data_IF_573813648952
#
_entry.id   IF_573813648952
#
_cell.length_a   1.000
_cell.length_b   1.000
_cell.length_c   1.000
_cell.angle_alpha   90.00
_cell.angle_beta   90.00
_cell.angle_gamma   90.00
#
_symmetry.space_group_name_H-M   'P 1'
#
loop_
_entity.id
_entity.type
_entity.pdbx_description
1 polymer ?
#
# COMPACT_ATOMS: atom_id res chain seq x y z
N UNK A 1 4.39 27.04 11.25
CA UNK A 1 5.06 26.09 11.43
C UNK A 1 5.40 26.27 9.26
N UNK A 2 6.25 26.42 8.85
CA UNK A 2 7.02 26.32 7.58
C UNK A 2 7.84 24.95 7.12
N UNK A 3 7.06 23.76 6.65
CA UNK A 3 7.87 22.98 6.11
C UNK A 3 8.62 23.35 5.05
N UNK A 4 9.62 22.79 4.68
CA UNK A 4 11.09 22.94 3.66
C UNK A 4 11.72 21.58 3.11
N UNK A 5 11.07 21.33 2.13
CA UNK A 5 11.49 20.54 1.39
C UNK A 5 13.11 20.21 1.12
N UNK A 6 14.24 19.46 1.38
CA UNK A 6 15.20 19.22 1.08
C UNK A 6 15.80 17.70 0.20
N UNK A 7 16.13 18.30 -0.83
CA UNK A 7 16.84 16.91 -0.89
C UNK A 7 18.38 16.23 -0.72
N UNK A 8 18.07 15.11 0.00
CA UNK A 8 19.11 14.56 0.55
C UNK A 8 19.34 13.38 -0.79
N UNK A 9 20.69 13.62 -1.03
CA UNK A 9 21.38 12.88 -2.54
C UNK A 9 22.48 11.99 -1.41
N UNK A 10 22.65 11.83 -0.67
CA UNK A 10 23.84 10.67 -0.37
C UNK A 10 23.64 10.05 0.61
N UNK A 11 24.08 8.40 0.62
CA UNK A 11 24.28 6.86 0.40
C UNK A 11 24.31 7.33 2.23
N UNK A 12 25.53 8.28 2.78
CA UNK A 12 26.02 7.75 3.93
C UNK A 12 26.17 9.28 4.45
N UNK A 13 26.44 9.70 5.85
CA UNK A 13 27.01 10.83 6.28
C UNK A 13 28.41 10.93 6.09
N UNK A 14 29.03 10.12 5.40
CA UNK A 14 30.73 10.28 4.84
C UNK A 14 30.58 10.68 3.73
N UNK A 15 29.30 10.60 2.98
CA UNK A 15 29.37 10.87 1.46
C UNK A 15 28.57 12.21 1.32
N UNK A 16 27.87 12.75 2.47
CA UNK A 16 26.95 13.61 2.47
C UNK A 16 27.81 14.88 2.65
N UNK A 17 27.34 16.02 1.44
CA UNK A 17 27.89 17.49 1.04
C UNK A 17 27.39 18.16 2.44
N UNK A 18 27.83 18.03 3.23
CA UNK A 18 27.56 19.84 4.27
C UNK A 18 27.79 20.41 3.55
N UNK A 19 28.44 21.19 2.65
CA UNK A 19 28.45 22.22 2.62
C UNK A 19 27.58 22.76 1.79
N UNK A 20 27.61 21.99 0.46
CA UNK A 20 26.18 22.07 -0.74
C UNK A 20 24.80 21.86 -0.01
N UNK A 21 24.57 21.07 1.17
CA UNK A 21 23.46 20.68 2.00
C UNK A 21 23.23 22.22 2.43
N UNK A 22 24.11 22.30 3.44
CA UNK A 22 23.86 24.08 4.08
C UNK A 22 23.32 25.14 3.36
N UNK A 23 24.01 25.23 1.89
CA UNK A 23 23.71 26.28 0.96
C UNK A 23 22.24 25.95 0.40
N UNK A 24 22.24 24.91 0.17
CA UNK A 24 20.63 24.77 -0.17
C UNK A 24 19.51 24.81 1.06
N UNK A 25 19.70 24.63 1.93
CA UNK A 25 18.81 24.62 3.29
C UNK A 25 18.69 26.64 3.56
N UNK A 26 19.53 27.01 3.33
CA UNK A 26 19.44 28.67 3.85
C UNK A 26 18.85 29.51 2.39
N UNK A 27 19.03 28.95 1.57
CA UNK A 27 18.59 29.44 0.09
C UNK A 27 16.92 28.95 0.40
N UNK A 28 16.38 28.03 0.41
CA UNK A 28 14.99 27.67 0.62
C UNK A 28 14.44 28.12 1.82
N UNK A 29 15.05 28.53 3.09
CA UNK A 29 14.83 29.47 3.98
C UNK A 29 14.61 31.00 3.85
N UNK A 30 15.93 31.04 3.02
CA UNK A 30 15.75 32.55 2.76
C UNK A 30 15.44 33.50 3.87
N UNK A 31 16.07 33.08 5.16
CA UNK A 31 16.16 34.28 6.38
C UNK A 31 17.64 33.37 7.39
N UNK A 32 18.08 34.40 8.46
CA UNK A 32 18.74 33.92 9.48
C UNK A 32 18.24 32.47 10.20
N UNK A 33 19.24 31.41 10.13
CA UNK A 33 19.16 30.78 11.19
C UNK A 33 19.46 31.08 12.54
N UNK A 34 18.20 30.93 13.68
CA UNK A 34 18.84 31.19 15.06
C UNK A 34 19.56 29.78 15.66
N UNK A 35 18.84 28.62 15.20
CA UNK A 35 18.65 27.66 15.56
C UNK A 35 19.00 26.48 14.73
N UNK A 36 19.88 25.43 15.16
CA UNK A 36 19.82 24.34 14.72
C UNK A 36 19.67 23.23 15.37
N UNK A 37 18.84 21.95 15.16
CA UNK A 37 18.94 21.41 16.50
C UNK A 37 19.21 20.16 16.07
N UNK A 38 19.88 19.29 16.79
CA UNK A 38 20.60 17.76 16.38
C UNK A 38 20.20 16.83 17.55
N UNK A 39 20.20 15.48 17.18
CA UNK A 39 20.45 14.45 18.61
C UNK A 39 21.87 13.81 18.23
N UNK A 40 23.15 14.58 17.83
CA UNK A 40 24.55 14.38 17.37
C UNK A 40 25.20 15.17 17.98
N UNK A 41 25.87 14.82 19.33
CA UNK A 41 27.25 16.01 19.61
C UNK A 41 27.97 16.68 18.77
N UNK A 42 28.10 15.34 18.27
CA UNK A 42 29.71 15.07 16.90
C UNK A 42 29.52 16.08 15.72
N UNK A 43 27.96 16.60 15.50
CA UNK A 43 27.80 17.79 14.60
C UNK A 43 28.35 18.81 14.85
N UNK A 44 28.40 19.59 16.33
CA UNK A 44 29.11 20.48 16.62
C UNK A 44 29.75 21.93 16.24
N UNK A 45 31.28 20.75 15.63
CA UNK A 45 31.74 21.90 14.80
C UNK A 45 31.64 22.01 13.08
N UNK A 46 30.43 20.81 12.81
CA UNK A 46 30.05 21.21 11.30
C UNK A 46 28.96 22.46 11.22
N UNK A 47 27.94 22.26 12.61
CA UNK A 47 27.38 23.07 12.75
C UNK A 47 27.55 24.64 12.61
N UNK A 48 28.32 24.94 14.06
CA UNK A 48 29.11 26.28 14.04
C UNK A 48 30.26 26.80 12.50
N UNK A 49 30.64 25.72 12.59
CA UNK A 49 31.02 25.92 10.57
C UNK A 49 30.14 26.85 10.11
N UNK A 50 28.93 25.91 9.45
CA UNK A 50 28.11 26.09 8.11
C UNK A 50 26.88 27.26 8.56
N UNK A 51 26.48 27.03 10.08
CA UNK A 51 25.68 28.19 10.43
C UNK A 51 26.25 29.28 11.50
N UNK A 52 27.15 30.13 11.69
CA UNK A 52 27.82 30.62 12.82
C UNK A 52 27.38 31.96 13.50
N UNK A 53 26.05 32.24 12.77
CA UNK A 53 24.97 33.05 13.40
C UNK A 53 23.86 31.74 14.49
N UNK A 54 23.61 30.76 13.87
CA UNK A 54 22.71 30.09 14.98
C UNK A 54 23.51 29.09 16.23
N UNK A 55 22.63 28.76 17.27
CA UNK A 55 23.00 28.00 18.14
C UNK A 55 22.48 26.50 18.18
N UNK A 56 23.71 25.83 18.26
CA UNK A 56 23.25 24.30 17.99
C UNK A 56 22.97 23.73 19.33
N UNK A 57 21.57 22.90 19.61
CA UNK A 57 20.90 22.08 20.51
C UNK A 57 20.89 21.06 20.57
N UNK A 58 21.59 19.88 21.00
CA UNK A 58 21.35 18.64 20.97
C UNK A 58 20.09 17.91 21.67
N UNK A 59 19.31 17.39 20.93
CA UNK A 59 18.55 16.72 21.98
C UNK A 59 18.34 15.55 21.84
N UNK A 60 18.38 15.22 23.07
CA UNK A 60 18.51 13.59 23.61
C UNK A 60 19.78 13.13 23.87
N UNK A 61 20.95 13.84 23.56
CA UNK A 61 21.89 13.31 22.80
C UNK A 61 22.42 12.13 23.29
N UNK A 62 22.47 11.62 24.69
CA UNK A 62 22.21 10.15 25.40
C UNK A 62 21.52 8.97 24.76
N UNK A 63 20.28 9.63 23.97
CA UNK A 63 19.25 8.51 23.55
C UNK A 63 18.25 8.17 24.63
N UNK A 64 18.22 9.02 25.54
CA UNK A 64 17.33 7.85 27.03
C UNK A 64 16.36 7.95 26.56
N UNK A 65 15.83 9.16 26.16
CA UNK A 65 14.24 9.07 25.58
C UNK A 65 13.73 8.31 24.53
N UNK A 66 14.31 8.75 23.48
CA UNK A 66 14.21 7.66 22.18
C UNK A 66 15.62 7.30 21.60
N UNK A 67 15.40 5.34 22.19
CA UNK A 67 16.79 4.84 22.41
C UNK A 67 16.83 4.35 21.22
N UNK A 68 17.39 5.26 19.55
CA UNK A 68 17.22 4.84 18.66
C UNK A 68 17.72 5.57 17.50
N UNK A 69 18.55 5.03 16.31
CA UNK A 69 19.20 6.07 15.73
C UNK A 69 18.73 6.49 14.43
N UNK A 70 18.31 7.02 13.63
CA UNK A 70 17.86 7.30 12.06
C UNK A 70 19.07 5.85 11.00
N UNK A 71 20.11 6.20 11.27
CA UNK A 71 21.42 4.97 10.97
C UNK A 71 20.83 3.49 11.12
N UNK A 72 20.42 3.24 12.49
CA UNK A 72 20.13 2.01 13.11
C UNK A 72 18.81 1.41 12.76
N UNK A 73 17.70 2.95 12.38
CA UNK A 73 16.64 2.21 11.65
C UNK A 73 16.83 1.45 10.14
N UNK A 74 17.72 2.64 9.24
CA UNK A 74 18.30 2.67 7.77
C UNK A 74 18.95 0.78 7.84
N UNK A 75 19.62 0.76 8.67
CA UNK A 75 20.26 -0.28 8.98
C UNK A 75 19.96 -1.54 9.06
N UNK A 76 18.95 -1.67 10.04
CA UNK A 76 17.99 -2.85 10.82
C UNK A 76 16.69 -3.00 9.57
N UNK A 77 15.93 -2.39 9.13
CA UNK A 77 14.71 -2.14 8.52
C UNK A 77 13.99 -1.34 9.28
N UNK A 78 12.57 -0.89 8.78
CA UNK A 78 11.93 0.19 9.40
C UNK A 78 11.18 -0.81 9.91
N UNK A 79 10.85 -2.19 9.75
CA UNK A 79 9.92 -3.13 10.16
C UNK A 79 10.33 -3.56 11.95
N UNK A 80 11.25 -3.59 11.85
CA UNK A 80 12.45 -4.05 13.14
C UNK A 80 11.79 -2.67 14.10
N UNK A 81 11.73 -1.74 13.65
CA UNK A 81 11.74 -0.32 14.35
C UNK A 81 10.59 -0.11 14.31
N UNK A 82 9.54 -0.78 13.87
CA UNK A 82 7.98 0.37 13.74
C UNK A 82 7.67 1.23 14.52
N UNK A 83 8.18 0.65 16.15
CA UNK A 83 7.00 1.30 17.29
C UNK A 83 8.01 3.06 17.22
N UNK A 84 8.92 2.77 17.03
CA UNK A 84 9.61 3.92 16.98
C UNK A 84 9.25 5.14 15.22
N UNK A 85 8.62 4.62 14.48
CA UNK A 85 8.41 5.48 13.23
C UNK A 85 7.16 6.42 13.80
N UNK A 86 7.37 7.87 13.57
CA UNK A 86 6.55 8.35 13.95
C UNK A 86 4.72 7.78 13.14
N UNK A 87 3.31 8.17 13.00
CA UNK A 87 2.37 7.39 13.14
C UNK A 87 2.19 8.32 11.54
N UNK A 88 2.32 9.36 11.34
CA UNK A 88 2.31 10.21 9.81
C UNK A 88 3.18 10.00 9.11
N UNK A 89 4.38 9.23 9.09
CA UNK A 89 4.78 8.89 8.24
C UNK A 89 4.81 7.74 7.69
N UNK A 90 4.15 6.28 8.92
CA UNK A 90 3.89 5.15 8.70
C UNK A 90 3.57 4.55 7.49
N UNK A 91 2.25 5.39 6.81
CA UNK A 91 1.79 5.10 5.74
C UNK A 91 2.80 5.06 4.64
N UNK A 92 3.90 5.52 4.64
CA UNK A 92 4.59 5.69 3.34
C UNK A 92 5.98 4.37 3.08
N UNK A 93 5.86 3.22 4.53
CA UNK A 93 6.89 1.92 4.60
C UNK A 93 5.40 1.11 4.59
N UNK A 94 3.58 1.48 5.00
CA UNK A 94 2.79 0.21 4.66
C UNK A 94 3.49 -0.74 3.34
N UNK A 95 3.41 -1.79 3.39
CA UNK A 95 3.12 -2.95 2.33
C UNK A 95 1.89 -3.30 2.00
N UNK A 96 1.72 -3.39 0.45
CA UNK A 96 0.30 -3.73 0.03
C UNK A 96 0.27 -4.47 -0.74
N UNK A 97 -0.95 -5.68 0.01
CA UNK A 97 -0.84 -7.24 -0.70
C UNK A 97 -2.38 -6.76 -1.13
N UNK A 98 -2.50 -7.15 -2.78
CA UNK A 98 -3.76 -7.11 -3.05
C UNK A 98 -4.18 -8.64 -3.61
N UNK A 99 -5.78 -8.98 -3.22
CA UNK A 99 -6.57 -10.05 -3.99
C UNK A 99 -7.15 -10.11 -4.55
N UNK A 100 -6.90 -11.07 -5.62
CA UNK A 100 -7.75 -10.75 -6.81
C UNK A 100 -7.87 -12.10 -7.28
N UNK A 101 -8.84 -12.35 -8.13
CA UNK A 101 -9.77 -13.61 -8.04
C UNK A 101 -11.10 -13.19 -8.83
N UNK A 102 -11.75 -14.38 -9.33
CA UNK A 102 -13.61 -13.83 -10.04
C UNK A 102 -14.34 -14.07 -8.93
N UNK A 103 -15.56 -14.35 -9.44
CA UNK A 103 -16.71 -14.91 -8.49
C UNK A 103 -16.02 -15.92 -7.53
N UNK A 104 -16.47 -16.24 -6.31
CA UNK A 104 -16.79 -17.14 -5.14
C UNK A 104 -15.50 -18.20 -5.15
N UNK A 105 -14.34 -17.24 -5.33
CA UNK A 105 -13.08 -18.01 -5.32
C UNK A 105 -12.25 -17.30 -3.78
N UNK A 106 -13.03 -16.41 -2.69
CA UNK A 106 -12.68 -16.95 -1.14
C UNK A 106 -12.00 -15.27 -1.24
N UNK A 107 -12.12 -14.64 -2.13
CA UNK A 107 -11.31 -13.13 -2.12
C UNK A 107 -11.48 -12.07 -0.75
N UNK A 108 -13.11 -12.29 -0.47
CA UNK A 108 -13.39 -11.32 0.93
C UNK A 108 -12.94 -12.39 1.86
N UNK A 109 -12.31 -13.37 2.15
CA UNK A 109 -12.35 -14.45 3.05
C UNK A 109 -10.65 -14.48 3.44
N UNK A 110 -9.73 -14.33 2.46
CA UNK A 110 -8.42 -14.11 2.53
C UNK A 110 -7.92 -13.36 2.99
N UNK A 111 -8.16 -12.13 2.54
CA UNK A 111 -7.52 -10.16 2.90
C UNK A 111 -8.36 -10.39 4.60
N UNK A 112 -9.40 -10.58 4.89
CA UNK A 112 -9.77 -10.56 6.77
C UNK A 112 -9.18 -11.55 7.14
N UNK A 113 -8.96 -12.35 7.28
CA UNK A 113 -8.01 -13.26 8.13
C UNK A 113 -6.31 -12.82 8.18
N UNK A 114 -6.01 -12.76 6.77
CA UNK A 114 -4.59 -11.61 6.82
C UNK A 114 -4.70 -10.70 7.43
N UNK A 115 -5.21 -10.08 7.77
CA UNK A 115 -5.49 -8.72 8.36
C UNK A 115 -5.48 -9.33 9.97
N UNK A 116 -6.21 -9.71 10.11
CA UNK A 116 -6.57 -10.35 11.58
C UNK A 116 -5.38 -11.19 12.50
N UNK A 117 -4.46 -12.01 11.07
CA UNK A 117 -3.24 -12.78 11.61
C UNK A 117 -1.83 -11.67 11.75
N UNK A 118 -1.79 -10.57 11.24
CA UNK A 118 -0.90 -9.77 11.20
C UNK A 118 -1.51 -8.66 11.62
N UNK A 119 -2.60 -8.38 12.67
CA UNK A 119 -2.93 -7.58 13.98
C UNK A 119 -2.91 -5.93 13.07
N UNK A 120 -3.68 -6.11 11.66
CA UNK A 120 -3.86 -5.05 10.81
C UNK A 120 -5.08 -4.70 10.01
N UNK A 121 -5.51 -4.10 9.28
CA UNK A 121 -6.60 -3.48 8.68
C UNK A 121 -6.99 -3.94 6.93
N UNK A 122 -7.77 -3.98 6.63
CA UNK A 122 -7.93 -4.78 5.02
C UNK A 122 -9.28 -3.32 4.54
N UNK A 123 -8.88 -3.28 3.20
CA UNK A 123 -10.08 -3.14 2.32
C UNK A 123 -10.94 -4.24 1.82
N UNK A 124 -12.42 -4.04 2.31
CA UNK A 124 -13.41 -4.78 1.72
C UNK A 124 -13.56 -4.33 0.29
N UNK A 125 -13.62 -5.23 -0.65
CA UNK A 125 -14.70 -4.54 -2.08
C UNK A 125 -15.40 -3.73 -2.21
N UNK A 126 -15.26 -2.37 -2.75
CA UNK A 126 -16.65 -1.58 -2.86
C UNK A 126 -17.68 -2.02 -3.71
N UNK A 127 -17.12 -2.50 -4.61
CA UNK A 127 -18.33 -3.52 -5.58
C UNK A 127 -19.42 -4.12 -5.02
N UNK A 128 -18.99 -5.02 -4.48
CA UNK A 128 -19.73 -5.42 -3.65
C UNK A 128 -20.49 -4.77 -2.79
N UNK A 129 -20.27 -3.97 -2.17
CA UNK A 129 -21.30 -2.80 -1.52
C UNK A 129 -22.40 -2.10 -2.24
N UNK A 130 -22.11 -1.68 -3.50
CA UNK A 130 -22.93 -1.48 -4.17
C UNK A 130 -23.77 -2.00 -4.94
N UNK A 131 -23.46 -3.58 -5.05
CA UNK A 131 -24.33 -4.55 -5.69
C UNK A 131 -25.12 -4.94 -4.74
N UNK A 132 -24.81 -4.92 -3.22
CA UNK A 132 -25.96 -5.07 -2.01
C UNK A 132 -26.83 -3.61 -2.16
N UNK A 133 -26.68 -2.59 -2.06
CA UNK A 133 -27.10 -1.54 -1.87
C UNK A 133 -28.15 -0.70 -2.90
N UNK A 134 -27.53 -1.66 -4.41
CA UNK A 134 -29.20 -1.96 -5.27
C UNK A 134 -29.56 -2.62 -5.62
N UNK A 135 -29.15 -3.86 -5.09
CA UNK A 135 -30.08 -4.87 -4.52
C UNK A 135 -29.84 -5.91 -6.16
N UNK A 136 -28.67 -5.79 -6.80
CA UNK A 136 -28.29 -6.94 -7.72
C UNK A 136 -26.58 -6.32 -8.33
N UNK A 137 -26.12 -7.38 -8.71
CA UNK A 137 -24.85 -6.63 -9.85
C UNK A 137 -25.15 -7.00 -11.47
N UNK A 138 -25.29 -8.08 -11.81
CA UNK A 138 -25.19 -8.17 -13.57
C UNK A 138 -26.75 -7.07 -14.24
N UNK A 139 -27.81 -7.38 -13.73
CA UNK A 139 -28.60 -6.53 -14.46
C UNK A 139 -28.93 -4.95 -13.85
N UNK A 140 -28.87 -4.99 -12.99
CA UNK A 140 -28.67 -3.47 -11.95
C UNK A 140 -27.68 -2.46 -12.07
N UNK A 141 -26.57 -2.89 -11.90
CA UNK A 141 -25.46 -2.35 -12.20
C UNK A 141 -25.34 -1.81 -13.72
N UNK A 142 -25.49 -0.37 -13.90
CA UNK A 142 -25.00 0.29 -14.80
C UNK A 142 -23.50 0.79 -15.30
N UNK A 143 -23.00 0.78 -16.27
CA UNK A 143 -21.41 1.05 -16.59
C UNK A 143 -21.18 2.32 -15.76
N UNK A 144 -22.00 3.16 -15.77
CA UNK A 144 -21.67 4.21 -14.97
C UNK A 144 -20.98 3.88 -13.75
N UNK A 145 -21.60 2.72 -12.77
CA UNK A 145 -20.99 2.66 -11.40
C UNK A 145 -19.93 2.46 -11.45
N UNK A 146 -19.37 1.56 -12.45
CA UNK A 146 -17.11 0.94 -12.63
C UNK A 146 -16.46 2.18 -12.14
N UNK A 147 -16.99 3.51 -12.78
CA UNK A 147 -16.05 4.47 -12.20
C UNK A 147 -15.87 4.76 -10.91
N UNK A 148 -17.26 4.88 -10.23
CA UNK A 148 -16.93 5.32 -8.96
C UNK A 148 -17.06 4.32 -7.70
N UNK A 149 -17.15 3.22 -8.52
CA UNK A 149 -15.92 1.76 -7.29
C UNK A 149 -14.80 2.08 -7.04
N UNK A 150 -14.47 2.19 -8.51
CA UNK A 150 -12.81 2.41 -8.33
C UNK A 150 -12.36 3.77 -7.94
N UNK A 151 -13.12 4.88 -7.62
CA UNK A 151 -12.45 6.05 -7.10
C UNK A 151 -12.84 5.91 -5.84
N UNK A 152 -14.02 4.98 -5.16
CA UNK A 152 -14.56 5.10 -3.58
C UNK A 152 -13.69 3.94 -3.56
N UNK A 153 -12.94 2.95 -3.69
CA UNK A 153 -12.77 1.95 -3.38
C UNK A 153 -11.10 2.26 -2.89
N UNK A 154 -10.26 3.41 -4.05
CA UNK A 154 -9.22 3.80 -4.01
C UNK A 154 -9.23 4.89 -2.72
N UNK A 155 -9.95 5.18 -2.63
CA UNK A 155 -10.49 6.17 -1.15
C UNK A 155 -10.41 5.50 0.08
N UNK A 156 -11.13 4.23 -0.16
CA UNK A 156 -10.63 3.42 1.39
C UNK A 156 -9.42 2.65 1.35
N UNK A 157 -8.78 2.56 0.10
CA UNK A 157 -7.57 2.07 0.80
C UNK A 157 -6.55 2.99 1.37
N UNK A 158 -6.53 4.59 0.65
CA UNK A 158 -6.07 5.64 1.48
C UNK A 158 -6.14 5.78 2.34
N UNK A 159 -7.42 5.82 3.50
CA UNK A 159 -7.73 5.80 4.66
C UNK A 159 -7.50 4.66 5.27
N UNK A 160 -7.30 3.27 4.64
CA UNK A 160 -6.89 2.33 5.48
C UNK A 160 -5.53 2.32 5.43
N UNK A 161 -4.68 2.93 4.87
CA UNK A 161 -3.63 2.80 4.76
C UNK A 161 -2.77 3.62 5.80
N UNK A 162 -3.67 4.75 6.34
CA UNK A 162 -3.40 5.76 7.54
C UNK A 162 -3.35 4.86 9.08
N UNK A 163 -3.81 3.42 8.98
CA UNK A 163 -4.53 2.88 10.11
C UNK A 163 -3.75 1.34 10.12
N UNK A 164 -2.99 1.11 8.64
CA UNK A 164 -2.40 0.08 8.88
C UNK A 164 -1.33 -0.58 9.70
N UNK A 165 -0.89 -1.30 10.12
CA UNK A 165 -0.13 -1.83 11.07
C UNK A 165 0.90 -2.85 9.48
N UNK A 166 2.13 -1.74 9.57
CA UNK A 166 2.91 -2.47 8.50
C UNK A 166 2.88 -2.76 6.96
N UNK A 167 1.25 -3.69 7.55
CA UNK A 167 0.57 -4.56 6.24
C UNK A 167 -0.54 -3.96 5.54
N UNK A 168 -1.22 -3.61 4.85
CA UNK A 168 -2.91 -3.59 4.12
C UNK A 168 -2.59 -4.65 3.66
N UNK A 169 -4.00 -5.37 3.72
CA UNK A 169 -4.53 -6.60 2.64
C UNK A 169 -5.85 -5.47 1.86
N UNK A 170 -5.93 -5.85 0.80
CA UNK A 170 -7.03 -5.41 -0.29
C UNK A 170 -7.71 -6.28 -0.62
N UNK A 171 -8.67 -6.15 -1.01
CA UNK A 171 -10.20 -7.39 -1.51
C UNK A 171 -10.36 -6.41 -2.54
N UNK A 172 -9.83 -7.46 -3.90
CA UNK A 172 -10.01 -6.19 -4.98
C UNK A 172 -9.20 -5.01 -5.67
N UNK A 173 -9.34 -4.75 -7.46
CA UNK A 173 -8.62 -3.66 -7.44
C UNK A 173 -9.11 -3.14 -8.16
N UNK A 174 -8.66 -2.03 -9.07
CA UNK A 174 -9.09 -1.15 -10.42
C UNK A 174 -8.91 -2.51 -12.18
N UNK A 175 -8.07 -3.02 -11.97
CA UNK A 175 -7.78 -4.00 -12.72
C UNK A 175 -9.07 -5.16 -12.61
N UNK A 176 -9.44 -5.40 -11.98
CA UNK A 176 -10.63 -6.28 -11.55
C UNK A 176 -11.71 -5.74 -11.61
N UNK A 177 -11.87 -4.22 -11.16
CA UNK A 177 -13.30 -3.51 -11.52
C UNK A 177 -13.31 -3.31 -13.09
N UNK A 178 -12.10 -3.17 -13.94
CA UNK A 178 -12.24 -2.92 -15.12
C UNK A 178 -13.06 -4.59 -15.77
N UNK A 179 -12.47 -5.65 -15.43
CA UNK A 179 -12.95 -7.20 -15.36
C UNK A 179 -14.14 -7.10 -15.55
N UNK A 180 -14.71 -6.47 -14.34
CA UNK A 180 -16.40 -6.85 -13.83
C UNK A 180 -17.42 -5.89 -14.89
N UNK A 181 -16.48 -4.48 -15.39
CA UNK A 181 -17.14 -3.59 -16.18
C UNK A 181 -17.36 -4.22 -17.45
N UNK A 182 -16.17 -5.08 -17.94
CA UNK A 182 -16.32 -5.48 -19.57
C UNK A 182 -17.66 -6.80 -19.21
N UNK A 183 -17.14 -7.63 -18.12
CA UNK A 183 -17.84 -8.90 -18.28
C UNK A 183 -19.48 -8.54 -18.01
N UNK A 184 -19.94 -7.49 -17.35
CA UNK A 184 -21.16 -7.20 -17.06
C UNK A 184 -22.04 -6.34 -17.95
N UNK A 185 -21.22 -5.02 -18.86
CA UNK A 185 -21.63 -4.38 -19.49
C UNK A 185 -21.13 -3.99 -20.90
N UNK A 186 -20.23 -4.88 -21.49
CA UNK A 186 -19.37 -4.89 -22.57
C UNK A 186 -18.19 -3.25 -22.40
N UNK A 187 -18.09 -3.13 -21.74
CA UNK A 187 -17.31 -1.38 -21.61
C UNK A 187 -16.50 -1.25 -20.46
N UNK A 188 -15.43 -0.77 -21.71
CA UNK A 188 -13.94 -0.73 -20.66
C UNK A 188 -13.84 1.06 -20.51
N UNK A 189 -13.05 1.15 -19.37
CA UNK A 189 -13.22 2.72 -18.80
C UNK A 189 -11.48 3.39 -19.04
N UNK A 190 -11.48 4.51 -19.52
CA UNK A 190 -9.89 4.89 -19.81
C UNK A 190 -9.52 5.28 -18.54
N UNK A 191 -10.27 5.34 -17.23
CA UNK A 191 -10.30 6.20 -15.71
C UNK A 191 -9.79 4.99 -15.08
N UNK A 192 -10.15 3.80 -15.37
CA UNK A 192 -10.13 2.28 -14.63
C UNK A 192 -8.33 2.14 -14.88
N UNK A 193 -8.16 2.35 -16.40
CA UNK A 193 -6.76 1.84 -16.41
C UNK A 193 -5.88 2.81 -15.69
N UNK A 194 -6.20 4.08 -15.66
CA UNK A 194 -5.20 5.42 -15.22
C UNK A 194 -5.13 4.87 -13.72
N UNK A 195 -6.49 4.68 -13.32
CA UNK A 195 -6.51 4.22 -11.61
C UNK A 195 -5.21 2.98 -11.64
N UNK A 196 -5.54 2.31 -12.20
CA UNK A 196 -4.38 0.45 -11.91
C UNK A 196 -2.90 0.98 -12.26
N UNK A 197 -2.79 1.67 -13.06
CA UNK A 197 -1.51 2.43 -13.38
C UNK A 197 -0.68 3.08 -12.40
N UNK A 198 -1.44 3.81 -11.64
CA UNK A 198 -0.96 4.47 -10.47
C UNK A 198 -0.67 3.69 -9.27
N UNK A 199 -1.60 2.28 -9.33
CA UNK A 199 -1.84 1.97 -7.76
C UNK A 199 -0.44 1.12 -7.94
N UNK A 200 0.00 0.85 -6.65
CA UNK A 200 0.86 -0.08 -6.57
C UNK A 200 0.95 -0.72 -5.42
N UNK A 201 1.35 -2.06 -6.07
CA UNK A 201 1.33 -3.29 -4.21
C UNK A 201 2.27 -4.35 -4.40
N UNK A 202 2.72 -4.42 -3.74
CA UNK A 202 3.81 -4.72 -2.81
C UNK A 202 3.84 -6.40 -3.26
N UNK A 203 2.52 -7.21 -3.56
CA UNK A 203 2.70 -8.52 -3.69
C UNK A 203 0.86 -8.58 -3.97
N UNK A 204 0.79 -9.20 -5.34
CA UNK A 204 -0.55 -9.66 -5.73
C UNK A 204 -0.76 -11.46 -5.49
N UNK A 205 -1.78 -11.46 -5.23
CA UNK A 205 -2.40 -13.15 -4.12
C UNK A 205 -3.52 -13.06 -5.72
N UNK A 206 -3.24 -14.10 -6.58
CA UNK A 206 -4.67 -14.57 -7.53
C UNK A 206 -5.52 -15.60 -6.89
N UNK A 207 -6.52 -15.71 -6.64
CA UNK A 207 -7.37 -16.67 -6.31
C UNK A 207 -7.81 -17.77 -6.99
N UNK A 208 -7.49 -19.07 -7.20
CA UNK A 208 -7.84 -19.82 -8.34
C UNK A 208 -9.47 -20.04 -8.22
N UNK A 209 -10.37 -20.23 -8.94
CA UNK A 209 -11.93 -20.85 -8.74
C UNK A 209 -11.84 -22.39 -8.17
N UNK A 210 -11.06 -22.90 -7.37
CA UNK A 210 -10.77 -24.20 -7.41
C UNK A 210 -11.72 -24.67 -6.00
N UNK A 211 -12.37 -23.46 -5.30
CA UNK A 211 -13.30 -23.55 -3.85
C UNK A 211 -14.61 -23.76 -4.55
N UNK A 212 -15.38 -24.80 -4.03
CA UNK A 212 -17.09 -24.77 -4.17
C UNK A 212 -17.63 -23.49 -4.42
N UNK A 213 -18.60 -22.90 -5.06
CA UNK A 213 -19.23 -22.10 -5.64
C UNK A 213 -20.35 -21.88 -4.49
N UNK A 214 -20.49 -20.81 -3.98
CA UNK A 214 -21.39 -20.50 -3.23
C UNK A 214 -22.23 -19.45 -3.70
N UNK A 215 -23.95 -19.64 -3.21
CA UNK A 215 -24.75 -18.60 -3.73
C UNK A 215 -24.83 -17.59 -3.07
N UNK A 216 -24.64 -16.22 -3.14
CA UNK A 216 -25.08 -15.42 -1.72
C UNK A 216 -26.02 -14.77 -2.34
N UNK A 217 -26.69 -15.15 -3.61
CA UNK A 217 -27.81 -14.51 -4.47
C UNK A 217 -27.18 -12.70 -5.07
N UNK A 218 -25.76 -12.89 -5.15
CA UNK A 218 -25.53 -11.54 -6.02
C UNK A 218 -25.06 -11.94 -7.31
N UNK A 219 -24.77 -13.29 -6.84
CA UNK A 219 -23.62 -14.10 -7.78
C UNK A 219 -23.87 -15.02 -9.06
N UNK A 220 -23.98 -14.65 -9.90
CA UNK A 220 -24.50 -15.16 -11.39
C UNK A 220 -23.68 -15.84 -12.11
N UNK A 221 -22.67 -16.22 -12.21
CA UNK A 221 -21.59 -17.17 -12.93
C UNK A 221 -21.29 -18.63 -12.27
N UNK A 222 -21.99 -19.03 -11.38
CA UNK A 222 -21.42 -20.15 -10.98
C UNK A 222 -21.34 -21.51 -11.71
N UNK A 223 -21.68 -21.77 -12.98
CA UNK A 223 -21.10 -22.71 -13.77
C UNK A 223 -19.70 -23.25 -13.63
N UNK A 224 -18.31 -24.05 -13.47
CA UNK A 224 -17.56 -24.03 -13.11
C UNK A 224 -16.86 -23.55 -14.59
N UNK A 225 -16.90 -24.13 -15.74
CA UNK A 225 -16.30 -23.96 -16.44
C UNK A 225 -16.61 -22.59 -16.84
N UNK A 226 -17.53 -21.62 -16.64
CA UNK A 226 -17.32 -20.13 -16.82
C UNK A 226 -16.66 -19.55 -15.57
N UNK A 227 -16.41 -19.95 -14.90
CA UNK A 227 -15.64 -19.80 -13.56
C UNK A 227 -14.20 -19.26 -13.78
N UNK A 228 -13.68 -20.82 -14.96
CA UNK A 228 -12.27 -21.02 -15.40
C UNK A 228 -12.26 -20.23 -17.00
N UNK A 229 -13.19 -19.98 -17.39
CA UNK A 229 -13.06 -19.10 -18.59
C UNK A 229 -12.69 -17.46 -18.00
N UNK A 230 -13.78 -17.45 -17.06
CA UNK A 230 -13.61 -15.81 -16.60
C UNK A 230 -12.27 -15.67 -15.87
N UNK A 231 -11.27 -17.21 -15.39
CA UNK A 231 -10.40 -16.73 -14.45
C UNK A 231 -9.11 -16.51 -15.50
N UNK A 232 -8.84 -17.57 -16.70
CA UNK A 232 -8.44 -17.27 -17.65
C UNK A 232 -8.53 -15.69 -18.20
N UNK A 233 -9.30 -15.26 -18.36
CA UNK A 233 -9.81 -13.78 -18.71
C UNK A 233 -9.38 -12.81 -17.87
N UNK A 234 -9.22 -13.04 -16.67
CA UNK A 234 -8.55 -11.99 -16.11
C UNK A 234 -7.11 -12.35 -15.37
N UNK A 235 -6.76 -13.36 -16.01
CA UNK A 235 -5.29 -13.69 -16.20
C UNK A 235 -4.22 -12.87 -17.45
N UNK A 236 -4.96 -13.36 -18.24
CA UNK A 236 -5.08 -12.10 -19.41
C UNK A 236 -4.78 -10.79 -19.54
N UNK A 237 -5.70 -10.70 -18.57
CA UNK A 237 -5.55 -8.89 -18.65
C UNK A 237 -4.29 -8.34 -17.59
N UNK A 238 -4.17 -9.04 -16.07
CA UNK A 238 -2.72 -9.06 -15.88
C UNK A 238 -1.98 -8.80 -15.95
N UNK A 239 -1.42 -10.14 -17.03
CA UNK A 239 -0.52 -10.51 -17.82
C UNK A 239 -0.24 -9.44 -19.23
N UNK A 240 -1.12 -8.86 -19.73
CA UNK A 240 -0.79 -7.74 -20.77
C UNK A 240 -0.47 -6.57 -19.97
N UNK A 241 -0.96 -6.80 -18.43
CA UNK A 241 -0.25 -5.02 -18.08
C UNK A 241 1.37 -5.45 -17.50
N UNK A 242 1.86 -6.17 -17.35
CA UNK A 242 2.92 -6.85 -17.22
C UNK A 242 2.67 -7.15 -15.46
N UNK A 243 1.63 -7.14 -14.73
CA UNK A 243 1.47 -7.51 -13.61
C UNK A 243 1.87 -8.94 -12.92
N UNK A 244 2.59 -9.08 -12.20
CA UNK A 244 3.60 -10.35 -11.44
C UNK A 244 2.69 -10.51 -10.17
N UNK A 245 1.79 -11.83 -10.55
CA UNK A 245 0.75 -12.08 -9.06
C UNK A 245 1.53 -13.42 -8.61
N UNK A 246 1.17 -14.14 -7.62
CA UNK A 246 1.49 -15.22 -7.04
C UNK A 246 -0.19 -16.08 -7.17
N UNK A 247 -0.21 -17.34 -7.73
CA UNK A 247 -1.51 -18.18 -7.71
C UNK A 247 -1.31 -18.68 -6.24
N UNK A 248 -2.86 -18.87 -5.77
CA UNK A 248 -3.28 -19.44 -4.47
C UNK A 248 -4.20 -20.17 -5.10
N UNK A 249 -4.14 -21.17 -4.59
CA UNK A 249 -4.86 -22.92 -4.49
C UNK A 249 -5.22 -23.59 -3.57
N UNK A 250 -6.38 -24.59 -3.92
CA UNK A 250 -6.70 -25.15 -2.00
C UNK A 250 -7.57 -24.91 -1.21
N UNK A 251 -7.48 -25.16 -0.65
CA UNK A 251 -8.93 -24.93 1.02
C UNK A 251 -8.70 -24.23 1.03
N UNK A 252 -9.74 -23.44 2.24
CA UNK A 252 -9.30 -22.23 2.97
C UNK A 252 -7.90 -22.02 3.73
N UNK A 253 -7.64 -22.98 4.50
CA UNK A 253 -6.78 -23.66 4.97
C UNK A 253 -4.84 -23.32 4.79
N UNK A 254 -5.33 -24.36 3.60
CA UNK A 254 -4.02 -24.09 2.81
C UNK A 254 -3.95 -22.67 1.87
N UNK A 255 -4.77 -22.23 1.69
CA UNK A 255 -4.50 -20.30 1.08
C UNK A 255 -3.92 -19.42 1.69
N UNK A 256 -4.92 -19.38 3.15
CA UNK A 256 -4.09 -18.92 4.47
C UNK A 256 -2.46 -19.05 4.45
N UNK A 257 -2.27 -20.20 4.35
CA UNK A 257 -1.14 -20.76 5.14
C UNK A 257 0.05 -20.68 3.58
N UNK A 258 -0.49 -20.46 2.10
CA UNK A 258 0.37 -20.41 1.35
C UNK A 258 0.65 -18.77 1.20
N UNK A 259 -0.44 -18.04 1.39
CA UNK A 259 -0.37 -16.50 1.10
C UNK A 259 0.28 -16.03 2.46
N UNK A 260 0.93 -16.27 3.42
CA UNK A 260 1.25 -15.71 4.85
C UNK A 260 2.80 -16.29 4.56
N UNK A 261 3.15 -17.17 3.29
CA UNK A 261 4.96 -17.70 2.93
C UNK A 261 5.06 -16.43 2.47
N UNK A 262 4.15 -16.26 1.65
CA UNK A 262 4.75 -15.07 0.69
C UNK A 262 4.72 -13.49 1.23
N UNK A 263 3.50 -13.08 2.33
CA UNK A 263 3.18 -12.40 3.02
C UNK A 263 4.46 -11.99 4.08
N UNK A 264 5.06 -13.16 5.03
CA UNK A 264 6.19 -12.97 5.50
C UNK A 264 7.90 -12.66 4.50
N UNK A 265 7.92 -12.54 3.36
CA UNK A 265 9.16 -12.16 2.52
C UNK A 265 9.12 -10.85 2.71
N UNK A 266 7.71 -9.85 2.67
CA UNK A 266 7.66 -8.50 3.09
C UNK A 266 7.66 -7.28 4.10
N UNK A 267 8.09 -8.38 5.23
CA UNK A 267 8.74 -8.04 6.51
C UNK A 267 9.92 -8.50 6.85
#
# INVERSE_FOLDING_TARGET
MRVVAVEDRADSDETYDWEAGAADIKRKIGRPIALVFSSEPSYDPIFRRLYPGAKHVVLDGARSQVPISATQIRSEGVFAHWQHIPAVVRPSFVKKVVVVGTESCGKSTLPRYLAKMYNTVFVEEYGRTICEEVGGCDTILTKEYFPHIAYAHKMKEYEAGKQANKLLFIDTEAVVTQFYSELYTGHSFPVLDEIAREQQYDLWLLLEPDVAWVDDGLRVHGAEQVRWDNHEKLCRMLDERGISYVTITGDYAQRLTAAMQHVNQLL
#
